data_IF_826749453925
#
_entry.id   IF_826749453925
#
_cell.length_a   1.000
_cell.length_b   1.000
_cell.length_c   1.000
_cell.angle_alpha   90.00
_cell.angle_beta   90.00
_cell.angle_gamma   90.00
#
_symmetry.space_group_name_H-M   'P 1'
#
loop_
_entity.id
_entity.type
_entity.pdbx_description
1 polymer ?
#
# COMPACT_ATOMS: atom_id res chain seq x y z
N UNK A 1 -7.13 -10.24 5.20
CA UNK A 1 -6.71 -9.39 6.18
C UNK A 1 -4.69 -9.40 6.86
N UNK A 2 -4.53 -10.63 6.06
CA UNK A 2 -3.07 -10.82 6.84
C UNK A 2 -2.09 -10.09 5.80
N UNK A 3 -2.41 -10.01 4.67
CA UNK A 3 -1.38 -9.39 3.71
C UNK A 3 -1.31 -8.17 3.59
N UNK A 4 -2.11 -7.47 3.91
CA UNK A 4 -2.43 -5.67 4.13
C UNK A 4 -1.12 -5.48 4.71
N UNK A 5 -1.56 -5.95 6.17
CA UNK A 5 -0.41 -5.61 7.34
C UNK A 5 1.12 -6.12 6.87
N UNK A 6 0.95 -7.25 6.22
CA UNK A 6 2.49 -7.56 6.03
C UNK A 6 3.19 -6.61 4.80
N UNK A 7 2.42 -5.87 4.24
CA UNK A 7 2.91 -5.43 3.15
C UNK A 7 3.57 -3.44 3.68
N UNK A 8 2.47 -3.22 4.69
CA UNK A 8 2.65 -1.99 5.64
C UNK A 8 3.93 -2.25 5.95
N UNK A 9 4.04 -3.16 7.38
CA UNK A 9 5.28 -3.77 7.57
C UNK A 9 6.58 -3.50 7.14
N UNK A 10 6.49 -4.41 5.86
CA UNK A 10 8.00 -4.68 4.95
C UNK A 10 8.16 -3.20 3.80
N UNK A 11 6.79 -2.52 3.72
CA UNK A 11 7.37 -1.22 3.39
C UNK A 11 8.08 -0.01 4.34
N UNK A 12 7.91 -0.18 5.80
CA UNK A 12 8.41 1.14 6.21
C UNK A 12 9.70 -0.10 6.71
N UNK A 13 9.99 -1.18 7.09
CA UNK A 13 11.31 -1.84 7.09
C UNK A 13 11.88 -1.22 5.82
N UNK A 14 11.64 -1.32 5.07
CA UNK A 14 12.45 -1.58 3.36
C UNK A 14 12.86 0.53 3.93
N UNK A 15 11.63 0.99 4.14
CA UNK A 15 12.37 2.78 3.89
C UNK A 15 13.09 2.59 5.08
N UNK A 16 12.74 2.17 6.56
CA UNK A 16 13.63 2.55 7.42
C UNK A 16 15.49 2.25 7.19
N UNK A 17 15.53 0.79 6.26
CA UNK A 17 16.44 0.32 5.84
C UNK A 17 17.11 0.78 4.97
N UNK A 18 16.76 1.84 4.07
CA UNK A 18 17.16 2.82 3.15
C UNK A 18 17.79 4.54 4.01
N UNK A 19 16.64 4.30 4.75
CA UNK A 19 17.16 5.84 5.85
C UNK A 19 18.49 5.45 6.63
N UNK A 20 18.72 4.28 7.09
CA UNK A 20 19.96 4.13 8.00
C UNK A 20 20.77 3.72 7.14
N UNK A 21 21.02 2.87 6.03
CA UNK A 21 22.16 2.72 5.06
C UNK A 21 22.55 3.41 4.26
N UNK A 22 21.66 4.84 3.97
CA UNK A 22 21.75 5.73 3.16
C UNK A 22 21.17 5.28 1.88
N UNK A 23 20.62 4.29 1.71
CA UNK A 23 20.11 3.70 0.03
C UNK A 23 18.66 4.30 -0.38
N UNK A 24 19.09 4.90 -1.02
CA UNK A 24 17.74 5.76 -1.87
C UNK A 24 16.91 5.00 -2.41
N UNK A 25 17.83 3.90 -3.09
CA UNK A 25 16.40 2.77 -3.75
C UNK A 25 15.66 2.27 -2.78
N UNK A 26 15.53 1.79 -1.54
CA UNK A 26 15.35 1.13 -0.64
C UNK A 26 14.39 1.74 0.15
N UNK A 27 15.10 3.05 0.31
CA UNK A 27 13.49 4.27 0.67
C UNK A 27 13.08 4.88 -0.26
N UNK A 28 13.03 4.51 -1.76
CA UNK A 28 12.42 5.09 -2.81
C UNK A 28 11.14 3.67 -2.60
N UNK A 29 11.48 2.72 -2.57
CA UNK A 29 10.90 1.25 -2.77
C UNK A 29 9.42 1.26 -1.59
N UNK A 30 9.84 1.49 -0.61
CA UNK A 30 9.14 1.82 0.68
C UNK A 30 8.32 2.40 0.28
N UNK A 31 8.40 3.39 -0.45
CA UNK A 31 7.54 4.59 -0.26
C UNK A 31 6.38 4.64 -1.68
N UNK A 32 7.18 3.60 -2.39
CA UNK A 32 6.41 3.62 -3.77
C UNK A 32 4.87 2.06 -3.60
N UNK A 33 5.82 1.78 -2.74
CA UNK A 33 4.65 0.46 -2.48
C UNK A 33 3.40 0.99 -1.05
N UNK A 34 3.98 1.93 -0.42
CA UNK A 34 3.04 2.61 -0.04
C UNK A 34 1.91 3.45 -0.45
N UNK A 35 2.26 4.02 -1.69
CA UNK A 35 1.85 4.72 -2.50
C UNK A 35 0.52 3.55 -3.25
N UNK A 36 1.69 2.78 -4.23
CA UNK A 36 0.74 1.76 -4.73
C UNK A 36 -0.69 0.62 -3.68
N UNK A 37 -0.23 0.70 -2.57
CA UNK A 37 -1.17 0.06 -1.61
C UNK A 37 -2.43 0.80 -1.11
N UNK A 38 -1.79 2.39 -1.11
CA UNK A 38 -2.43 3.55 -0.68
C UNK A 38 -3.75 3.70 -1.86
N UNK A 39 -3.44 3.59 -3.16
CA UNK A 39 -4.03 3.68 -4.28
C UNK A 39 -5.18 3.03 -4.71
N UNK A 40 -4.39 1.36 -4.51
CA UNK A 40 -5.59 0.15 -4.86
C UNK A 40 -6.45 0.01 -3.93
N UNK A 41 -6.37 0.10 -2.20
CA UNK A 41 -7.29 0.38 -1.23
C UNK A 41 -8.56 1.52 -1.70
N UNK A 42 -7.65 2.60 -2.13
CA UNK A 42 -8.67 3.81 -2.18
C UNK A 42 -9.50 3.78 -4.04
N UNK A 43 -8.92 2.40 -5.12
CA UNK A 43 -9.34 1.79 -6.42
C UNK A 43 -10.85 0.87 -5.67
N UNK A 44 -10.48 -0.03 -4.81
CA UNK A 44 -10.55 -1.11 -3.98
C UNK A 44 -12.46 -0.23 -3.37
N UNK A 45 -11.98 0.13 -2.88
CA UNK A 45 -13.05 1.15 -1.87
C UNK A 45 -14.14 1.69 -2.79
N UNK A 46 -13.51 2.12 -4.25
CA UNK A 46 -14.55 3.05 -4.98
C UNK A 46 -15.30 1.79 -6.06
N UNK A 47 -14.85 0.96 -6.41
CA UNK A 47 -15.36 0.07 -6.94
C UNK A 47 -16.08 -0.91 -6.34
N UNK A 48 -15.96 -1.27 -4.88
CA UNK A 48 -16.91 -2.08 -4.59
C UNK A 48 -18.22 -1.00 -3.90
N UNK A 49 -17.92 0.23 -3.69
CA UNK A 49 -18.98 0.81 -3.39
C UNK A 49 -20.28 1.07 -4.73
N UNK A 50 -18.94 1.47 -5.98
CA UNK A 50 -20.02 1.31 -6.99
C UNK A 50 -21.09 -0.39 -7.30
N UNK A 51 -20.08 -1.03 -7.09
CA UNK A 51 -20.77 -2.39 -7.39
C UNK A 51 -21.49 -2.85 -6.30
N UNK A 52 -21.60 -2.17 -5.09
CA UNK A 52 -22.85 -2.50 -4.03
C UNK A 52 -24.19 -1.70 -4.42
N UNK A 53 -24.06 -0.35 -4.62
CA UNK A 53 -24.85 0.38 -5.69
C UNK A 53 -25.70 -0.14 -6.78
N UNK A 54 -24.78 -0.97 -7.56
CA UNK A 54 -25.53 -1.06 -9.10
C UNK A 54 -25.92 -3.17 -8.62
N UNK A 55 -25.55 -3.62 -7.86
CA UNK A 55 -25.91 -4.91 -7.50
C UNK A 55 -27.34 -4.86 -6.28
N UNK A 56 -27.36 -3.74 -5.71
CA UNK A 56 -28.25 -3.55 -5.55
C UNK A 56 -29.21 -4.50 -3.81
N UNK A 57 -28.79 -4.13 -2.75
CA UNK A 57 -29.74 -4.15 -1.47
C UNK A 57 -30.46 -2.94 -1.02
#
# INVERSE_FOLDING_TARGET
>A
MSEHRTEDAKGRAKEAAGAVTGDKDLKKEGKADQASASAKGKLESAVDKVKDKITGN
#
